data_IF_159129792790
#
_entry.id   IF_159129792790
#
_cell.length_a   1.000
_cell.length_b   1.000
_cell.length_c   1.000
_cell.angle_alpha   90.00
_cell.angle_beta   90.00
_cell.angle_gamma   90.00
#
_symmetry.space_group_name_H-M   'P 1'
#
loop_
_entity.id
_entity.type
_entity.pdbx_description
1 polymer ?
#
# COMPACT_ATOMS: atom_id res chain seq x y z
N UNK A 1 22.42 -1.92 -14.88
CA UNK A 1 21.00 -2.15 -15.35
C UNK A 1 20.90 -3.31 -13.92
N UNK A 2 21.60 -3.94 -13.57
CA UNK A 2 21.76 -4.85 -12.12
C UNK A 2 21.52 -3.87 -10.94
N UNK A 3 21.63 -2.85 -10.87
CA UNK A 3 21.21 -1.40 -9.55
C UNK A 3 19.88 -1.84 -8.97
N UNK A 4 19.14 -1.57 -10.76
CA UNK A 4 18.03 -1.69 -10.09
C UNK A 4 17.06 -2.99 -9.92
N UNK A 5 17.88 -4.14 -10.16
CA UNK A 5 17.18 -4.98 -9.69
C UNK A 5 17.73 -5.51 -8.46
N UNK A 6 18.77 -4.79 -8.17
CA UNK A 6 19.15 -4.99 -6.95
C UNK A 6 18.62 -4.11 -5.75
N UNK A 7 18.47 -2.89 -5.90
CA UNK A 7 17.74 -2.28 -5.13
C UNK A 7 16.21 -2.80 -4.80
N UNK A 8 15.73 -3.18 -5.72
CA UNK A 8 14.23 -3.58 -6.13
C UNK A 8 13.90 -4.56 -5.43
N UNK A 9 14.89 -5.94 -5.12
CA UNK A 9 14.94 -7.01 -4.47
C UNK A 9 15.23 -6.82 -3.11
N UNK A 10 16.13 -5.91 -2.67
CA UNK A 10 16.48 -5.74 -0.89
C UNK A 10 15.17 -4.82 -0.73
N UNK A 11 14.88 -3.82 -1.18
CA UNK A 11 14.10 -2.89 -0.33
C UNK A 11 12.50 -2.85 -0.58
N UNK A 12 11.96 -3.28 -2.48
CA UNK A 12 10.67 -3.64 -2.43
C UNK A 12 10.43 -5.38 -2.14
N UNK A 13 11.51 -6.39 -2.16
CA UNK A 13 10.73 -7.87 -1.57
C UNK A 13 11.29 -7.64 -0.26
N UNK A 14 11.56 -7.69 0.57
CA UNK A 14 12.36 -7.95 1.75
C UNK A 14 12.04 -6.58 3.04
N UNK A 15 12.68 -5.20 3.05
CA UNK A 15 12.90 -4.44 3.92
C UNK A 15 11.37 -3.74 3.60
N UNK A 16 10.41 -3.26 2.83
CA UNK A 16 9.78 -2.71 3.08
C UNK A 16 8.32 -3.12 3.56
N UNK A 17 8.37 -4.09 3.03
CA UNK A 17 6.77 -4.87 3.08
C UNK A 17 7.45 -5.32 4.56
N UNK A 18 8.29 -5.96 5.31
CA UNK A 18 8.40 -6.11 6.72
C UNK A 18 7.93 -4.24 7.26
N UNK A 19 8.45 -3.49 7.29
CA UNK A 19 8.50 -2.36 7.96
C UNK A 19 7.07 -1.96 7.18
N UNK A 20 6.08 -1.84 6.41
CA UNK A 20 4.67 -1.73 6.42
C UNK A 20 3.88 -2.68 6.93
N UNK A 21 4.43 -4.19 6.89
CA UNK A 21 3.42 -4.95 7.92
C UNK A 21 3.20 -4.56 9.73
N UNK A 22 4.89 -4.96 10.02
CA UNK A 22 5.21 -3.88 11.75
C UNK A 22 3.95 -2.83 11.39
N UNK A 23 4.46 -1.74 10.64
CA UNK A 23 3.68 -0.67 10.95
C UNK A 23 1.74 -1.23 11.03
N UNK A 24 1.63 -1.69 10.21
CA UNK A 24 0.00 -2.00 9.81
C UNK A 24 -0.30 -2.64 11.57
N UNK A 25 0.04 -3.60 11.90
CA UNK A 25 0.67 -4.41 13.59
C UNK A 25 0.50 -3.21 14.16
N UNK A 26 1.25 -2.13 14.37
CA UNK A 26 1.32 -1.40 15.65
C UNK A 26 -0.05 -0.49 15.59
N UNK A 27 -0.59 -0.19 13.90
CA UNK A 27 -1.50 0.27 14.13
C UNK A 27 -3.05 -0.31 14.44
N UNK A 28 -3.05 -1.20 14.20
CA UNK A 28 -4.12 -2.31 14.11
C UNK A 28 -4.07 -2.39 15.91
N UNK A 29 -2.96 -2.38 16.55
CA UNK A 29 -2.80 -2.32 18.40
C UNK A 29 -3.32 -0.93 18.94
N UNK A 30 -2.37 -0.53 18.36
CA UNK A 30 -2.76 1.40 19.17
C UNK A 30 -3.66 2.16 18.75
N UNK A 31 -3.78 1.71 17.53
CA UNK A 31 -5.13 2.99 17.53
C UNK A 31 -6.14 3.48 18.28
N UNK A 32 -5.89 4.68 18.08
CA UNK A 32 -7.52 5.78 18.99
C UNK A 32 -7.54 6.31 17.99
N UNK A 33 -9.07 6.56 17.89
CA UNK A 33 -10.08 6.95 16.59
C UNK A 33 -9.41 8.93 17.12
N UNK A 34 -8.74 9.66 16.16
CA UNK A 34 -8.06 10.46 16.40
C UNK A 34 -9.55 11.51 16.45
N UNK A 35 -9.66 12.44 17.65
CA UNK A 35 -10.41 13.69 17.46
C UNK A 35 -10.11 14.47 16.24
N UNK A 36 -11.15 15.08 15.87
CA UNK A 36 -11.15 16.04 15.04
C UNK A 36 -9.53 17.18 15.02
N UNK A 37 -8.39 17.59 14.01
CA UNK A 37 -7.39 18.42 14.51
C UNK A 37 -6.41 17.86 15.73
N UNK A 38 -6.38 16.73 15.88
CA UNK A 38 -5.58 16.02 16.93
C UNK A 38 -4.28 15.92 15.78
N UNK A 39 -3.21 16.31 15.84
CA UNK A 39 -1.70 16.04 15.17
C UNK A 39 -1.51 14.25 15.22
N UNK A 40 -1.09 14.33 13.91
CA UNK A 40 -0.85 12.60 13.46
C UNK A 40 0.60 12.40 14.08
N UNK A 41 0.74 10.98 15.05
CA UNK A 41 1.22 10.43 15.45
C UNK A 41 2.73 10.06 13.82
N UNK A 42 3.58 10.11 14.53
CA UNK A 42 4.80 9.92 13.27
C UNK A 42 4.69 8.73 12.61
N UNK A 43 3.90 7.55 13.35
CA UNK A 43 3.89 6.76 12.52
C UNK A 43 3.14 7.21 11.62
N UNK A 44 1.59 7.58 12.34
CA UNK A 44 0.66 7.69 11.05
C UNK A 44 1.34 8.89 10.01
N UNK A 45 2.60 9.49 9.70
CA UNK A 45 2.86 10.18 8.83
C UNK A 45 3.98 9.42 8.25
N UNK A 46 4.62 8.37 8.79
CA UNK A 46 5.12 7.62 8.16
C UNK A 46 5.09 6.13 6.98
N UNK A 47 4.35 5.55 7.72
CA UNK A 47 3.14 4.41 6.76
C UNK A 47 2.93 4.29 5.66
N UNK A 48 2.06 5.92 5.55
CA UNK A 48 1.41 5.97 3.98
C UNK A 48 2.39 6.22 3.36
N UNK A 49 3.58 6.65 3.58
CA UNK A 49 4.57 7.10 2.96
C UNK A 49 5.73 5.54 2.79
N UNK A 50 5.77 4.90 3.39
CA UNK A 50 5.92 3.21 3.21
C UNK A 50 5.48 2.81 1.94
N UNK A 51 4.23 2.59 2.07
CA UNK A 51 3.28 2.19 1.33
C UNK A 51 3.59 2.75 -0.31
N UNK A 52 3.53 4.21 -0.03
CA UNK A 52 3.86 4.75 -1.42
C UNK A 52 4.91 4.47 -1.87
N UNK A 53 6.04 4.67 -1.06
CA UNK A 53 7.45 3.78 -1.74
C UNK A 53 7.43 2.70 -2.49
N UNK A 54 6.83 1.97 -1.48
CA UNK A 54 7.29 0.70 -1.85
C UNK A 54 6.36 0.19 -3.72
N UNK A 55 5.05 0.70 -3.52
CA UNK A 55 4.40 1.34 -5.01
C UNK A 55 5.31 1.59 -6.11
N UNK A 56 5.88 2.68 -5.58
CA UNK A 56 6.82 3.69 -6.56
C UNK A 56 7.99 2.93 -7.21
N UNK A 57 8.75 2.17 -5.84
CA UNK A 57 9.99 0.95 -6.46
C UNK A 57 8.35 -0.22 -7.43
N UNK A 58 8.02 -1.00 -6.95
CA UNK A 58 7.29 -1.73 -7.97
C UNK A 58 6.67 -1.22 -8.97
N UNK A 59 6.45 -0.27 -9.11
CA UNK A 59 5.70 0.68 -10.51
C UNK A 59 6.84 1.29 -11.12
N UNK A 60 8.17 1.36 -10.94
CA UNK A 60 9.24 1.46 -11.95
C UNK A 60 9.83 0.19 -12.28
N UNK A 61 9.76 -0.89 -11.69
CA UNK A 61 10.21 -2.25 -11.93
C UNK A 61 9.23 -2.84 -13.17
N UNK A 62 8.33 -2.33 -13.00
CA UNK A 62 7.15 -2.58 -13.87
C UNK A 62 7.04 -1.82 -15.17
N UNK A 63 7.01 -0.85 -15.30
CA UNK A 63 7.79 0.06 -16.49
C UNK A 63 8.98 -0.18 -16.73
N UNK A 64 10.08 -0.70 -15.98
CA UNK A 64 10.89 -0.91 -16.61
C UNK A 64 11.24 -2.34 -17.41
N UNK A 65 10.21 -3.64 -17.07
CA UNK A 65 10.02 -4.44 -17.33
C UNK A 65 9.26 -4.29 -18.94
N UNK A 66 8.56 -3.28 -19.49
CA UNK A 66 8.04 -2.82 -20.32
C UNK A 66 8.85 -2.29 -21.48
N UNK A 67 9.27 -1.42 -21.07
CA UNK A 67 10.13 0.25 -21.73
C UNK A 67 11.46 -0.63 -22.20
N UNK A 68 12.10 -1.26 -21.06
CA UNK A 68 13.83 -1.54 -21.72
C UNK A 68 13.99 -2.68 -21.61
N UNK A 69 12.94 -3.74 -21.31
CA UNK A 69 13.06 -5.44 -21.16
C UNK A 69 12.29 -5.63 -22.29
N UNK A 70 11.14 -4.72 -22.67
CA UNK A 70 9.89 -4.95 -23.68
C UNK A 70 9.01 -6.46 -23.21
N UNK A 71 8.77 -6.66 -22.12
CA UNK A 71 8.26 -7.64 -21.65
C UNK A 71 6.73 -7.38 -22.18
N UNK A 72 6.40 -6.42 -22.87
CA UNK A 72 4.88 -5.47 -22.51
C UNK A 72 3.73 -6.82 -22.74
N UNK A 73 4.11 -7.71 -23.70
CA UNK A 73 2.78 -8.75 -23.93
C UNK A 73 2.60 -9.84 -22.40
N UNK A 74 3.79 -9.51 -21.45
CA UNK A 74 3.10 -10.53 -20.42
C UNK A 74 3.01 -9.25 -18.94
N UNK A 75 3.30 -7.96 -18.70
CA UNK A 75 3.10 -7.00 -17.82
C UNK A 75 1.86 -6.10 -18.48
N UNK A 76 1.53 -5.95 -19.52
CA UNK A 76 0.28 -5.14 -19.89
C UNK A 76 -0.59 -6.84 -19.68
N UNK A 77 -0.43 -7.68 -19.58
CA UNK A 77 -1.64 -9.02 -19.77
C UNK A 77 -2.36 -9.05 -18.60
N UNK A 78 -3.81 -9.93 -18.55
CA UNK A 78 -4.30 -10.39 -17.31
C UNK A 78 -3.98 -11.41 -16.74
N UNK A 79 -3.25 -11.46 -15.48
CA UNK A 79 -4.08 -10.82 -14.33
C UNK A 79 -2.53 -9.88 -13.89
N UNK A 80 -1.36 -9.51 -14.69
CA UNK A 80 -0.10 -8.47 -14.19
C UNK A 80 -1.08 -7.26 -14.28
N UNK A 81 -1.58 -6.98 -15.75
CA UNK A 81 -2.19 -5.57 -15.20
C UNK A 81 -2.68 -4.65 -13.92
N UNK A 82 -3.30 -5.78 -13.37
CA UNK A 82 -3.89 -5.78 -11.96
C UNK A 82 -2.87 -5.10 -10.91
N UNK A 83 -1.48 -5.75 -11.04
CA UNK A 83 -0.62 -5.57 -9.92
C UNK A 83 -0.27 -3.87 -9.77
N UNK A 84 -0.09 -2.71 -10.73
CA UNK A 84 -0.11 -1.50 -10.38
C UNK A 84 -0.95 -0.84 -10.18
N UNK A 85 -2.38 -1.28 -10.25
CA UNK A 85 -4.06 -0.80 -9.99
C UNK A 85 -3.97 -1.30 -8.90
N UNK A 86 -3.75 -2.57 -8.25
CA UNK A 86 -3.72 -2.95 -6.95
C UNK A 86 -2.75 -2.08 -5.63
N UNK A 87 -1.43 -2.08 -6.41
CA UNK A 87 -0.62 -1.20 -5.81
C UNK A 87 -0.80 0.18 -5.36
N UNK A 88 -1.74 1.36 -6.70
CA UNK A 88 -1.87 2.24 -6.62
C UNK A 88 -3.49 2.62 -5.02
N UNK A 89 -4.43 1.82 -5.38
CA UNK A 89 -5.43 1.18 -4.43
C UNK A 89 -4.67 1.52 -3.36
N UNK A 90 -4.08 0.24 -2.81
CA UNK A 90 -2.94 0.13 -1.51
C UNK A 90 -2.82 1.58 -0.84
N UNK A 91 -1.71 2.00 -2.18
CA UNK A 91 -1.50 3.64 -1.27
C UNK A 91 -2.68 4.71 -1.45
N UNK A 92 -3.90 4.37 -1.70
CA UNK A 92 -4.60 5.30 -1.32
C UNK A 92 -5.31 4.82 -0.25
N UNK A 93 -5.85 3.60 0.36
CA UNK A 93 -6.43 3.12 1.29
C UNK A 93 -5.06 3.19 2.70
N UNK A 94 -4.09 3.41 2.69
CA UNK A 94 -2.97 3.64 3.42
C UNK A 94 -3.10 5.00 3.75
N UNK A 95 -3.55 6.02 2.82
CA UNK A 95 -2.89 7.42 3.49
C UNK A 95 -4.87 8.00 3.99
N UNK A 96 -5.97 7.08 3.53
CA UNK A 96 -7.55 6.96 4.20
C UNK A 96 -7.18 6.50 6.01
N UNK A 97 -6.65 5.06 6.08
CA UNK A 97 -6.60 4.67 7.18
C UNK A 97 -6.28 5.52 8.38
N UNK A 98 -5.07 6.28 8.16
CA UNK A 98 -4.85 6.93 9.06
C UNK A 98 -5.07 8.95 8.83
N UNK A 99 -6.36 9.42 8.02
CA UNK A 99 -6.94 9.79 8.07
C UNK A 99 -7.33 11.03 9.22
N UNK A 100 -7.07 12.31 9.67
CA UNK A 100 -7.57 12.32 10.83
C UNK A 100 -8.55 13.68 10.20
N UNK A 101 -8.97 14.09 9.04
CA UNK A 101 -10.11 14.11 8.66
C UNK A 101 -11.07 13.30 7.76
N UNK A 102 -11.98 13.05 7.84
CA UNK A 102 -12.87 11.45 7.74
C UNK A 102 -14.04 12.17 6.96
N UNK A 103 -14.74 13.07 7.47
CA UNK A 103 -15.13 14.35 6.51
C UNK A 103 -15.42 14.52 4.39
N UNK A 104 -13.79 14.34 4.23
CA UNK A 104 -13.28 14.71 3.28
C UNK A 104 -13.73 14.08 1.65
N UNK A 105 -13.79 12.75 2.45
CA UNK A 105 -14.13 11.72 0.90
C UNK A 105 -15.51 10.63 1.70
N UNK A 106 -16.26 9.82 0.84
CA UNK A 106 -17.57 9.64 1.13
C UNK A 106 -17.22 8.22 1.81
N UNK A 107 -16.12 7.48 1.22
CA UNK A 107 -15.53 6.22 1.90
C UNK A 107 -14.86 6.19 3.30
N UNK A 108 -14.20 7.84 3.79
CA UNK A 108 -13.73 7.59 4.91
C UNK A 108 -14.42 8.03 5.68
N UNK A 109 -15.99 8.97 5.09
CA UNK A 109 -17.21 9.39 5.74
C UNK A 109 -17.79 8.14 6.52
N UNK A 110 -17.74 6.94 5.43
CA UNK A 110 -18.37 5.67 5.44
C UNK A 110 -17.58 4.63 6.71
N UNK A 111 -16.10 4.69 6.57
CA UNK A 111 -15.76 3.99 7.85
C UNK A 111 -15.27 5.20 9.07
N UNK A 112 -15.64 6.04 8.81
CA UNK A 112 -15.78 6.60 9.95
C UNK A 112 -16.65 6.64 11.29
N UNK A 113 -18.12 5.81 10.70
CA UNK A 113 -19.18 5.35 11.37
C UNK A 113 -18.71 3.99 11.89
N UNK A 114 -17.71 3.56 11.27
CA UNK A 114 -17.34 2.48 12.50
C UNK A 114 -16.44 2.47 13.56
N UNK A 115 -16.60 3.30 13.82
CA UNK A 115 -15.49 4.50 15.32
C UNK A 115 -14.31 3.65 15.19
N UNK A 116 -13.93 2.82 16.19
CA UNK A 116 -12.64 2.14 16.64
C UNK A 116 -12.39 0.99 15.61
N UNK A 117 -13.55 0.18 15.33
CA UNK A 117 -13.04 -0.01 14.01
C UNK A 117 -12.75 -0.19 12.47
N UNK A 118 -13.09 1.22 12.37
CA UNK A 118 -12.60 1.94 11.20
C UNK A 118 -10.84 1.55 10.41
N UNK A 119 -10.22 1.27 11.44
CA UNK A 119 -8.45 0.99 11.34
C UNK A 119 -8.85 -0.25 11.38
N UNK A 120 -9.11 -0.89 11.44
CA UNK A 120 -9.02 -2.64 11.82
C UNK A 120 -9.64 -2.78 10.07
N UNK A 121 -11.12 -2.69 10.04
CA UNK A 121 -11.45 -2.42 8.47
C UNK A 121 -10.35 -2.05 7.28
N UNK A 122 -9.78 -0.99 7.41
CA UNK A 122 -9.19 -0.49 6.51
C UNK A 122 -7.95 -1.22 6.66
N UNK A 123 -7.29 -1.88 7.62
CA UNK A 123 -6.26 -2.72 7.33
C UNK A 123 -6.49 -4.08 6.78
N UNK A 124 -7.78 -4.31 6.80
CA UNK A 124 -8.27 -5.52 6.61
C UNK A 124 -8.71 -5.83 5.09
N UNK A 125 -9.18 -4.82 4.63
CA UNK A 125 -9.31 -4.22 3.01
C UNK A 125 -7.34 -4.11 2.60
N UNK A 126 -6.68 -3.35 3.04
CA UNK A 126 -5.32 -2.93 2.72
C UNK A 126 -4.41 -4.60 2.36
N UNK A 127 -4.85 -5.31 3.74
CA UNK A 127 -4.60 -6.56 3.17
C UNK A 127 -4.91 -7.41 1.99
N UNK A 128 -6.14 -7.37 2.27
CA UNK A 128 -6.97 -8.05 1.19
C UNK A 128 -6.30 -7.54 -0.20
N UNK A 129 -5.86 -6.51 -0.31
CA UNK A 129 -5.55 -5.73 -1.86
C UNK A 129 -4.01 -6.33 -1.83
N UNK A 130 -3.23 -6.34 -0.74
CA UNK A 130 -1.76 -6.32 -0.85
C UNK A 130 -1.28 -8.28 -1.11
N UNK A 131 -2.74 -9.16 -0.60
CA UNK A 131 -2.25 -10.23 -1.14
C UNK A 131 -2.91 -10.62 -2.06
N UNK A 132 -3.71 -10.16 -2.79
CA UNK A 132 -4.00 -10.25 -3.75
C UNK A 132 -3.42 -9.82 -5.11
N UNK A 133 -2.87 -8.95 -4.83
CA UNK A 133 -1.38 -8.28 -5.29
C UNK A 133 -0.03 -9.26 -5.54
N UNK A 134 0.12 -10.07 -4.42
CA UNK A 134 1.21 -10.67 -4.47
C UNK A 134 0.96 -12.27 -4.75
N UNK A 135 -0.64 -13.10 -4.90
CA UNK A 135 -0.77 -14.20 -5.29
C UNK A 135 -0.79 -13.72 -6.90
N UNK A 136 -0.98 -12.83 -7.62
CA UNK A 136 -0.90 -12.38 -8.64
C UNK A 136 0.84 -12.26 -9.13
N UNK A 137 1.67 -11.56 -8.37
CA UNK A 137 2.60 -11.63 -9.11
C UNK A 137 3.87 -12.63 -8.85
N UNK A 138 3.41 -13.92 -8.07
CA UNK A 138 4.38 -14.99 -7.71
C UNK A 138 3.43 -16.16 -8.18
N UNK A 139 2.64 -16.27 -9.27
CA UNK A 139 1.63 -16.83 -10.10
C UNK A 139 2.49 -17.45 -11.82
N UNK A 140 3.79 -16.81 -11.51
CA UNK A 140 4.70 -17.23 -12.61
C UNK A 140 5.86 -16.86 -12.38
#
# INVERSE_FOLDING_TARGET
>A
MEWIVYFHGIFGERVLPLLIVLAAIWFTVTWKAPAPDTPRTLAARIFPQLVTLQFSLGFVYWLYGIVAIGQAGRYLGFPFILHPILGLLAVLLAHWAVTNRPERNAFTRTLARLGRWSVVATMGLLLGVVLLGTVIAYAI
#
